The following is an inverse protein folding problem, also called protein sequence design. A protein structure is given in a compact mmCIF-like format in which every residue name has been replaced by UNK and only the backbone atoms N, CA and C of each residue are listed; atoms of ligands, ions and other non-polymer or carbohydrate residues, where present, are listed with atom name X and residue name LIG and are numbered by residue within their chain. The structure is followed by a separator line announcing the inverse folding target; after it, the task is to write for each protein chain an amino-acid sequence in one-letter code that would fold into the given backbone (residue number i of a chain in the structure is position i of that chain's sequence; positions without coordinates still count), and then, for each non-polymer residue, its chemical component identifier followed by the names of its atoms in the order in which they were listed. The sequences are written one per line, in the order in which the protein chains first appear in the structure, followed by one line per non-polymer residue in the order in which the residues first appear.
data_IF_993736246212
#
_entry.id   IF_993736246212
#
_cell.length_a   1.000
_cell.length_b   1.000
_cell.length_c   1.000
_cell.angle_alpha   90.00
_cell.angle_beta   90.00
_cell.angle_gamma   90.00
#
_symmetry.space_group_name_H-M   'P 1'
#
loop_
_entity.id
_entity.type
_entity.pdbx_description
1 polymer ?
#
# COMPACT_ATOMS: atom_id res chain seq x y z
N UNK A 1 11.21 5.14 -7.53
CA UNK A 1 10.93 3.51 -8.30
C UNK A 1 11.76 2.52 -8.10
N UNK A 2 11.32 1.49 -7.66
CA UNK A 2 12.28 -0.31 -7.34
C UNK A 2 11.43 -0.89 -7.99
N UNK A 3 12.32 -1.80 -8.83
CA UNK A 3 11.74 -3.37 -9.37
C UNK A 3 12.48 -4.30 -8.41
N UNK A 4 11.78 -5.53 -8.36
CA UNK A 4 12.21 -6.97 -8.11
C UNK A 4 12.57 -7.98 -8.76
N UNK A 5 13.77 -8.87 -9.17
CA UNK A 5 13.38 -10.04 -9.90
C UNK A 5 13.02 -11.25 -9.15
N UNK A 6 11.69 -11.16 -8.58
CA UNK A 6 11.01 -12.23 -8.34
C UNK A 6 11.21 -13.72 -8.58
N UNK A 7 11.53 -13.72 -10.09
CA UNK A 7 11.86 -14.90 -10.47
C UNK A 7 12.81 -15.84 -10.54
N UNK A 8 13.00 -16.73 -10.64
CA UNK A 8 14.52 -18.01 -10.48
C UNK A 8 15.96 -17.79 -11.51
N UNK A 9 15.17 -16.91 -12.25
CA UNK A 9 16.60 -16.50 -13.78
C UNK A 9 16.56 -15.49 -13.79
N UNK A 10 18.28 -15.40 -14.19
CA UNK A 10 18.56 -14.39 -14.95
C UNK A 10 17.28 -13.16 -15.57
N UNK A 11 16.73 -11.99 -15.30
CA UNK A 11 16.09 -11.27 -15.75
C UNK A 11 16.46 -9.91 -16.66
N UNK A 12 16.36 -10.03 -17.82
CA UNK A 12 17.02 -8.68 -18.83
C UNK A 12 15.95 -7.93 -18.89
N UNK A 13 16.25 -6.92 -18.72
CA UNK A 13 15.27 -5.63 -18.97
C UNK A 13 15.73 -4.48 -19.56
N UNK A 14 16.11 -5.18 -21.06
CA UNK A 14 16.47 -4.67 -22.43
C UNK A 14 14.99 -3.95 -22.70
N UNK A 15 14.98 -2.79 -22.92
CA UNK A 15 13.31 -2.26 -23.60
C UNK A 15 12.30 -2.64 -22.61
N UNK A 16 12.13 -3.02 -21.14
CA UNK A 16 11.45 -3.07 -20.54
C UNK A 16 11.00 -1.32 -20.36
N UNK A 17 10.09 -0.65 -19.98
CA UNK A 17 9.75 0.60 -19.96
C UNK A 17 8.03 0.63 -19.39
N UNK A 18 8.42 1.96 -18.71
CA UNK A 18 7.10 2.82 -18.01
C UNK A 18 6.76 3.67 -18.68
N UNK A 19 5.57 3.74 -18.94
CA UNK A 19 4.52 4.29 -20.12
C UNK A 19 3.39 5.33 -19.55
N UNK A 20 3.15 5.39 -18.13
CA UNK A 20 2.14 5.72 -18.01
C UNK A 20 2.99 6.06 -15.81
N UNK A 21 2.13 7.14 -15.31
CA UNK A 21 2.78 8.30 -14.36
C UNK A 21 4.38 8.78 -14.63
N UNK A 22 4.61 7.26 -15.13
CA UNK A 22 6.61 8.47 -14.89
C UNK A 22 6.60 7.63 -16.58
N UNK A 23 7.75 8.05 -17.22
CA UNK A 23 8.68 7.52 -18.44
C UNK A 23 9.88 7.21 -17.96
N UNK A 24 10.46 6.36 -18.28
CA UNK A 24 11.34 5.46 -18.19
C UNK A 24 11.62 4.36 -19.47
N UNK A 25 13.22 4.29 -19.79
CA UNK A 25 13.50 3.07 -20.48
C UNK A 25 14.27 1.93 -19.67
N UNK A 26 14.26 1.03 -19.28
CA UNK A 26 14.75 0.31 -18.39
C UNK A 26 16.19 -0.39 -19.33
N UNK A 27 17.40 -0.79 -18.61
CA UNK A 27 18.23 -1.06 -19.16
C UNK A 27 19.08 -2.52 -18.36
N UNK A 28 19.90 -3.06 -18.85
CA UNK A 28 20.59 -4.26 -18.02
C UNK A 28 19.96 -5.45 -17.39
N UNK A 29 20.18 -6.26 -16.54
CA UNK A 29 19.43 -7.12 -15.70
C UNK A 29 19.86 -7.29 -13.94
N UNK A 30 19.27 -8.27 -13.97
CA UNK A 30 18.44 -8.18 -12.57
C UNK A 30 19.11 -10.03 -12.40
N UNK A 31 19.44 -10.39 -11.19
CA UNK A 31 19.84 -11.99 -10.53
C UNK A 31 18.79 -11.92 -9.86
N UNK A 32 18.27 -13.42 -9.61
CA UNK A 32 17.16 -13.60 -8.75
C UNK A 32 16.84 -13.09 -7.44
N UNK A 33 16.07 -12.27 -6.58
CA UNK A 33 15.74 -11.66 -5.83
C UNK A 33 16.83 -10.18 -5.89
N UNK A 34 17.57 -9.84 -6.84
CA UNK A 34 18.52 -8.40 -6.60
C UNK A 34 17.27 -7.34 -7.63
N UNK A 35 17.42 -6.52 -6.46
CA UNK A 35 16.55 -4.92 -6.86
C UNK A 35 17.21 -3.71 -8.05
N UNK A 36 16.20 -2.87 -8.74
CA UNK A 36 16.91 -2.27 -9.64
C UNK A 36 16.23 -1.12 -9.34
N UNK A 37 17.30 0.13 -9.47
CA UNK A 37 15.93 1.15 -8.68
C UNK A 37 16.11 2.09 -10.20
N UNK A 38 14.84 2.83 -10.85
CA UNK A 38 14.35 3.71 -11.76
C UNK A 38 14.45 5.05 -10.79
N UNK A 39 15.28 6.18 -11.13
CA UNK A 39 15.68 6.90 -10.58
C UNK A 39 15.43 8.56 -11.45
N UNK A 40 15.13 9.82 -10.88
CA UNK A 40 15.28 10.49 -11.48
C UNK A 40 16.58 11.14 -11.62
N UNK A 41 17.82 11.36 -10.81
CA UNK A 41 19.03 11.56 -10.61
C UNK A 41 20.12 10.14 -10.13
N UNK A 42 20.72 9.72 -10.83
CA UNK A 42 21.34 8.40 -10.36
C UNK A 42 22.31 9.31 -9.37
N UNK A 43 22.67 10.14 -9.24
CA UNK A 43 23.33 10.55 -8.38
C UNK A 43 23.25 10.42 -6.80
N UNK A 44 21.50 11.05 -6.34
CA UNK A 44 21.54 10.65 -5.43
C UNK A 44 21.33 8.83 -4.85
N UNK A 45 21.65 8.19 -5.89
CA UNK A 45 21.69 6.74 -5.24
C UNK A 45 23.39 6.23 -5.37
N UNK A 46 23.93 6.65 -4.60
CA UNK A 46 25.66 6.04 -4.70
C UNK A 46 26.02 4.57 -4.53
N UNK A 47 25.90 4.16 -5.75
CA UNK A 47 26.70 2.50 -5.32
C UNK A 47 25.33 1.55 -5.29
N UNK A 48 24.26 1.74 -5.53
CA UNK A 48 22.92 1.19 -5.96
C UNK A 48 22.83 0.61 -7.69
N UNK A 49 22.07 -0.31 -7.47
CA UNK A 49 21.83 -0.62 -9.00
C UNK A 49 20.83 0.00 -9.57
N UNK A 50 21.38 1.27 -10.90
CA UNK A 50 20.23 1.80 -11.22
C UNK A 50 19.90 1.11 -12.64
N UNK A 51 19.04 1.05 -13.09
CA UNK A 51 18.17 0.00 -14.15
C UNK A 51 17.22 0.96 -15.24
N UNK A 52 17.35 2.53 -14.67
CA UNK A 52 16.78 2.93 -15.58
C UNK A 52 16.89 4.62 -14.75
N UNK A 53 16.31 5.68 -16.09
CA UNK A 53 15.92 6.75 -15.33
C UNK A 53 14.61 7.62 -15.91
N UNK A 54 13.75 7.85 -15.14
CA UNK A 54 12.51 8.83 -15.43
C UNK A 54 12.56 9.74 -15.43
N UNK A 55 11.40 10.30 -16.55
CA UNK A 55 10.91 11.84 -16.63
C UNK A 55 9.63 12.32 -16.33
N UNK A 56 9.35 13.31 -15.72
CA UNK A 56 8.33 13.30 -15.05
C UNK A 56 8.04 13.55 -13.85
N UNK A 57 7.04 13.30 -13.13
CA UNK A 57 7.26 12.87 -11.41
C UNK A 57 5.68 12.04 -11.20
N UNK A 58 5.98 11.49 -9.93
CA UNK A 58 4.68 10.68 -9.71
C UNK A 58 3.91 11.38 -9.26
N UNK A 59 2.63 11.52 -9.47
CA UNK A 59 1.51 12.62 -8.99
C UNK A 59 1.15 11.92 -7.67
N UNK A 60 1.43 12.89 -6.27
CA UNK A 60 0.87 13.16 -5.34
C UNK A 60 -0.62 12.81 -5.09
N UNK A 61 -1.27 12.65 -5.82
CA UNK A 61 -3.22 12.80 -6.38
C UNK A 61 -3.53 11.28 -6.34
N UNK A 62 -2.49 10.39 -6.64
CA UNK A 62 -2.83 9.31 -7.42
C UNK A 62 -2.70 9.11 -9.05
N UNK A 63 -1.73 8.34 -9.62
CA UNK A 63 -2.18 8.11 -11.18
C UNK A 63 -2.16 6.45 -11.24
N UNK A 64 -2.37 6.07 -12.31
CA UNK A 64 -2.11 4.89 -13.07
C UNK A 64 -0.74 5.00 -13.69
N UNK A 65 0.59 3.80 -13.02
CA UNK A 65 1.61 2.88 -13.36
C UNK A 65 1.41 2.26 -14.35
N UNK A 66 2.20 2.12 -15.61
CA UNK A 66 1.91 0.92 -16.33
C UNK A 66 3.81 0.52 -16.72
N UNK A 67 3.33 -0.98 -16.40
CA UNK A 67 5.11 -1.41 -16.70
C UNK A 67 4.99 -1.93 -17.94
N UNK A 68 5.74 -2.04 -19.25
CA UNK A 68 5.56 -2.70 -20.40
C UNK A 68 6.84 -3.39 -20.43
N UNK A 69 6.79 -4.95 -21.36
CA UNK A 69 7.59 -5.41 -22.02
C UNK A 69 8.26 -4.70 -23.40
N UNK A 70 9.77 -5.46 -23.70
CA UNK A 70 9.74 -5.02 -25.06
C UNK A 70 9.17 -5.04 -26.16
N UNK A 71 7.73 -5.71 -26.39
CA UNK A 71 6.86 -5.97 -27.19
C UNK A 71 5.42 -5.05 -26.75
N UNK A 72 5.58 -4.37 -26.09
CA UNK A 72 4.85 -3.51 -25.43
C UNK A 72 3.42 -4.33 -25.22
N UNK A 73 3.62 -5.12 -24.45
CA UNK A 73 2.57 -6.16 -23.83
C UNK A 73 2.76 -5.65 -22.15
N UNK A 74 1.57 -5.54 -21.62
CA UNK A 74 1.80 -5.40 -20.07
C UNK A 74 2.34 -6.51 -19.20
N UNK A 75 3.47 -5.78 -18.83
CA UNK A 75 3.90 -6.69 -17.25
C UNK A 75 2.93 -6.76 -16.36
N UNK A 76 2.65 -5.29 -15.65
CA UNK A 76 2.09 -4.52 -14.61
C UNK A 76 0.59 -2.97 -15.10
N UNK A 77 -0.15 -3.37 -14.45
CA UNK A 77 -0.75 -2.02 -14.75
C UNK A 77 -1.41 -1.77 -13.61
N UNK A 78 -1.42 -0.43 -12.92
CA UNK A 78 -1.76 -0.17 -11.31
C UNK A 78 -2.25 0.61 -11.38
N UNK A 79 -3.22 1.31 -10.85
CA UNK A 79 -3.59 2.85 -9.99
C UNK A 79 -3.22 2.62 -8.82
N UNK A 80 -2.73 3.87 -8.47
CA UNK A 80 -2.57 4.24 -6.90
C UNK A 80 -3.17 5.51 -6.04
N UNK A 81 -3.50 5.70 -5.13
CA UNK A 81 -4.61 6.80 -5.07
C UNK A 81 -3.46 7.47 -3.69
N UNK A 82 -3.62 8.94 -4.05
CA UNK A 82 -2.60 9.92 -2.84
C UNK A 82 -2.96 10.00 -1.96
N UNK A 83 -4.30 9.61 -1.44
CA UNK A 83 -4.96 9.98 0.54
C UNK A 83 -4.76 8.12 0.83
N UNK A 84 -4.37 7.07 0.27
CA UNK A 84 -4.66 5.84 1.00
C UNK A 84 -3.44 6.00 1.92
N UNK A 85 -1.87 6.83 2.08
CA UNK A 85 -1.21 7.23 2.98
C UNK A 85 -0.55 8.74 3.14
N UNK A 86 -0.90 9.21 4.22
CA UNK A 86 -0.71 10.55 4.05
C UNK A 86 0.81 10.82 4.56
N UNK A 87 1.80 9.98 5.22
CA UNK A 87 3.05 10.03 4.98
C UNK A 87 4.44 9.84 4.31
N UNK A 88 3.46 9.09 3.16
CA UNK A 88 4.18 8.40 1.27
C UNK A 88 4.27 9.91 0.76
N UNK A 89 3.29 10.60 0.95
CA UNK A 89 2.72 12.19 0.28
C UNK A 89 3.22 13.03 0.84
N UNK A 90 3.47 13.16 1.92
CA UNK A 90 4.33 14.30 2.77
C UNK A 90 5.22 14.36 3.62
N UNK A 91 5.66 13.21 4.28
CA UNK A 91 7.11 12.69 4.94
C UNK A 91 8.07 11.84 4.28
N UNK A 92 8.03 11.70 2.99
CA UNK A 92 9.32 11.16 2.35
C UNK A 92 9.04 9.49 2.66
N UNK A 93 7.79 8.95 2.84
CA UNK A 93 7.83 7.64 2.77
C UNK A 93 7.53 6.25 1.55
N UNK A 94 8.23 5.72 1.42
CA UNK A 94 7.71 4.80 0.36
C UNK A 94 6.39 3.82 0.34
N UNK A 95 5.90 3.93 -0.83
CA UNK A 95 4.53 2.56 -0.50
C UNK A 95 5.41 1.16 -0.88
N UNK A 96 5.32 0.27 -0.18
CA UNK A 96 5.82 -1.26 -0.69
C UNK A 96 4.47 -2.01 -0.55
N UNK A 97 4.45 -2.60 -1.97
CA UNK A 97 3.39 -3.92 -2.31
C UNK A 97 4.06 -4.80 -1.03
N UNK A 98 2.44 -5.61 -0.44
CA UNK A 98 2.61 -6.78 1.15
C UNK A 98 3.25 -8.15 0.26
N UNK A 99 2.60 -8.16 -0.91
CA UNK A 99 2.58 -9.36 -1.79
C UNK A 99 2.86 -9.10 -3.10
N UNK A 100 4.54 -9.50 -3.36
CA UNK A 100 5.00 -9.52 -4.00
C UNK A 100 4.64 -10.38 -5.11
N UNK A 101 3.88 -11.64 -5.42
CA UNK A 101 2.95 -12.24 -5.55
C UNK A 101 2.00 -12.45 -6.08
N UNK A 102 1.27 -11.82 -5.52
CA UNK A 102 0.07 -11.52 -5.98
C UNK A 102 -0.22 -11.09 -7.06
N UNK A 103 -1.20 -10.68 -7.48
CA UNK A 103 -1.76 -10.39 -9.04
C UNK A 103 -1.90 -8.93 -8.99
N UNK A 104 -1.51 -8.31 -10.20
CA UNK A 104 -0.47 -6.91 -9.87
C UNK A 104 -2.38 -6.22 -9.93
N UNK A 105 -3.38 -6.70 -10.41
CA UNK A 105 -4.94 -6.35 -10.72
C UNK A 105 -5.43 -6.49 -8.76
N UNK A 106 -4.37 -6.37 -8.27
CA UNK A 106 -4.93 -6.53 -6.83
C UNK A 106 -3.98 -5.39 -6.16
N UNK A 107 -3.31 -4.51 -6.74
CA UNK A 107 -3.01 -3.54 -6.52
C UNK A 107 -3.12 -1.97 -6.65
N UNK A 108 -4.31 -2.53 -6.88
CA UNK A 108 -5.20 -1.05 -7.45
C UNK A 108 -6.16 -0.66 -5.70
N UNK A 109 -5.54 -1.73 -4.55
CA UNK A 109 -6.23 -1.72 -3.43
C UNK A 109 -5.07 -1.16 -2.80
N UNK A 110 -5.68 -0.18 -1.53
CA UNK A 110 -4.19 0.47 -0.40
C UNK A 110 -4.17 -0.94 0.51
N UNK A 111 -4.82 -2.37 0.40
CA UNK A 111 -4.74 -2.74 1.25
C UNK A 111 -3.92 -4.19 0.47
N UNK A 112 -3.09 -3.65 -0.17
CA UNK A 112 -2.02 -4.41 -0.69
C UNK A 112 -0.75 -3.50 -0.70
N UNK A 113 -0.56 -2.33 -0.04
CA UNK A 113 0.30 -1.78 0.40
C UNK A 113 0.59 -1.17 1.57
N UNK A 114 2.17 -1.10 2.03
CA UNK A 114 2.47 0.01 3.13
C UNK A 114 3.11 0.89 2.62
N UNK A 115 3.32 1.28 4.21
CA UNK A 115 4.53 2.35 4.54
C UNK A 115 5.35 1.58 4.75
N UNK A 116 6.94 2.09 3.80
CA UNK A 116 8.22 1.86 4.08
C UNK A 116 8.10 1.77 5.94
N UNK A 117 9.53 1.22 6.63
CA UNK A 117 9.82 1.71 7.52
C UNK A 117 10.50 2.68 8.28
N UNK A 118 10.70 3.63 7.41
CA UNK A 118 11.38 4.81 7.57
C UNK A 118 11.00 5.62 6.09
N UNK A 119 11.55 6.66 6.24
CA UNK A 119 11.70 7.59 5.72
C UNK A 119 12.81 7.55 4.69
N UNK A 120 12.60 7.65 3.06
CA UNK A 120 13.89 7.57 1.94
C UNK A 120 13.34 6.29 2.15
N UNK A 121 12.24 4.86 2.11
CA UNK A 121 12.60 3.85 2.11
C UNK A 121 13.66 2.81 2.27
N UNK A 122 13.92 1.94 1.85
CA UNK A 122 15.23 0.74 1.63
C UNK A 122 15.68 0.47 0.59
N UNK A 123 16.24 1.30 -0.27
CA UNK A 123 16.53 1.25 -1.87
C UNK A 123 17.67 0.55 -1.85
N UNK A 124 17.35 -0.89 -2.97
CA UNK A 124 18.05 -1.53 -3.10
C UNK A 124 18.20 -2.83 -1.82
N UNK A 125 17.41 -3.02 -1.16
CA UNK A 125 16.96 -4.12 -0.09
C UNK A 125 15.69 -4.46 0.03
N UNK A 126 15.70 -5.61 1.05
CA UNK A 126 14.64 -5.50 1.23
C UNK A 126 13.87 -5.00 2.55
N UNK A 127 12.70 -4.37 2.53
CA UNK A 127 12.45 -3.68 3.59
C UNK A 127 12.64 -4.18 4.84
N UNK A 128 13.46 -3.79 5.94
CA UNK A 128 13.55 -4.74 6.89
C UNK A 128 12.67 -5.12 8.04
N UNK A 129 11.09 -4.42 8.03
CA UNK A 129 10.44 -4.92 8.84
C UNK A 129 9.49 -6.31 7.96
N UNK A 130 8.89 -6.59 8.36
CA UNK A 130 7.84 -7.50 8.03
C UNK A 130 6.04 -6.94 7.03
N UNK A 131 6.07 -7.03 6.32
CA UNK A 131 4.94 -5.94 5.84
C UNK A 131 3.71 -7.11 6.89
N UNK A 132 3.23 -6.19 8.03
CA UNK A 132 2.59 -6.94 8.71
C UNK A 132 1.06 -5.37 8.83
N UNK A 133 -0.21 -6.15 7.97
CA UNK A 133 -1.65 -5.75 8.41
C UNK A 133 -1.49 -5.46 9.57
N UNK A 134 -0.78 -5.07 10.79
CA UNK A 134 -0.96 -4.78 12.14
C UNK A 134 -1.39 -3.60 12.40
N UNK A 135 -2.07 -3.32 13.63
CA UNK A 135 -2.35 -1.80 13.99
C UNK A 135 -1.71 -0.92 13.93
N UNK A 136 -0.29 -1.21 14.38
CA UNK A 136 0.80 -0.53 14.18
C UNK A 136 1.44 0.03 12.67
N UNK A 137 1.21 -0.64 12.03
CA UNK A 137 1.59 -0.85 10.59
C UNK A 137 0.68 0.32 9.75
N UNK A 138 -0.69 0.01 10.04
CA UNK A 138 -2.09 0.47 9.66
C UNK A 138 -1.80 2.13 10.63
N UNK A 139 -1.67 2.44 11.36
CA UNK A 139 -2.08 3.85 12.21
C UNK A 139 -0.84 4.82 11.78
N UNK A 140 0.42 4.46 10.86
CA UNK A 140 1.78 4.83 10.21
C UNK A 140 1.10 5.01 9.21
N UNK A 141 0.16 4.84 8.60
CA UNK A 141 0.02 5.02 7.22
C UNK A 141 -1.21 6.30 7.34
N UNK A 142 -1.84 7.01 8.31
CA UNK A 142 -2.72 7.70 8.77
C UNK A 142 -2.65 8.83 9.68
N UNK A 143 -1.31 8.37 10.40
CA UNK A 143 -0.77 9.63 11.49
C UNK A 143 0.24 10.05 11.72
N UNK A 144 0.65 10.91 11.75
CA UNK A 144 2.03 11.69 12.07
C UNK A 144 2.51 11.27 13.14
N UNK A 145 4.14 11.59 13.22
CA UNK A 145 4.55 11.01 14.23
C UNK A 145 4.71 11.38 15.52
N UNK A 146 4.30 12.78 15.71
CA UNK A 146 3.75 13.33 16.50
C UNK A 146 2.14 12.91 17.00
N UNK A 147 1.75 12.54 16.41
CA UNK A 147 0.13 12.22 16.81
C UNK A 147 0.29 10.54 16.87
N UNK A 148 1.35 9.59 16.47
CA UNK A 148 1.59 8.43 17.11
C UNK A 148 2.28 8.45 18.28
N UNK A 149 3.09 9.34 19.14
CA UNK A 149 3.38 9.14 19.87
C UNK A 149 2.24 9.96 21.45
N UNK A 150 1.14 10.69 20.74
CA UNK A 150 -0.25 11.30 21.79
C UNK A 150 -1.15 9.42 21.40
N UNK A 151 -1.53 8.54 22.65
CA UNK A 151 -1.96 7.76 22.56
C UNK A 151 -3.75 7.88 22.54
N UNK A 152 -4.35 9.58 23.49
CA UNK A 152 -5.21 10.02 23.30
C UNK A 152 -5.57 10.98 21.61
N UNK A 153 -4.84 10.31 20.35
CA UNK A 153 -5.14 10.65 19.05
C UNK A 153 -4.85 9.50 18.58
N UNK A 154 -3.61 8.97 18.55
CA UNK A 154 -3.75 7.22 17.86
C UNK A 154 -3.92 6.44 18.41
N UNK A 155 -4.67 6.19 19.57
CA UNK A 155 -4.81 5.17 20.55
C UNK A 155 -6.20 4.17 19.74
N UNK A 156 -5.99 2.61 20.01
CA UNK A 156 -7.23 1.79 19.12
C UNK A 156 -8.26 2.09 19.96
N UNK A 157 -8.87 2.56 20.60
CA UNK A 157 -9.88 2.84 21.57
C UNK A 157 -10.71 4.27 20.93
N UNK A 158 -9.41 5.09 20.54
CA UNK A 158 -10.22 6.79 20.52
C UNK A 158 -10.64 6.81 18.55
N UNK A 159 -11.72 7.61 18.93
CA UNK A 159 -12.66 8.07 17.62
C UNK A 159 -11.65 9.39 17.60
N UNK A 160 -10.77 9.31 16.02
CA UNK A 160 -9.87 10.05 15.83
C UNK A 160 -10.97 11.36 15.03
N UNK A 161 -11.92 10.75 14.22
CA UNK A 161 -12.99 11.40 13.10
C UNK A 161 -14.04 11.88 14.08
N UNK A 162 -14.02 11.75 15.55
CA UNK A 162 -15.47 12.07 16.32
C UNK A 162 -16.91 11.41 15.43
N UNK A 163 -17.07 10.45 14.85
CA UNK A 163 -18.38 9.49 14.22
C UNK A 163 -18.47 8.45 14.84
N UNK A 164 -17.87 8.67 15.77
CA UNK A 164 -18.69 7.17 17.25
C UNK A 164 -17.77 5.86 16.66
N UNK A 165 -17.02 5.61 15.79
CA UNK A 165 -16.34 4.36 15.62
C UNK A 165 -14.65 4.77 15.78
N UNK A 166 -14.26 4.02 16.92
CA UNK A 166 -13.03 3.63 17.18
C UNK A 166 -11.78 3.43 16.20
N UNK A 167 -10.49 3.83 16.33
CA UNK A 167 -9.73 3.96 15.39
C UNK A 167 -9.37 2.17 15.36
N UNK A 168 -9.44 1.82 16.21
CA UNK A 168 -9.24 0.00 15.93
C UNK A 168 -10.53 -0.67 15.43
N UNK A 169 -11.77 -0.17 14.66
CA UNK A 169 -13.24 -0.73 14.36
C UNK A 169 -12.42 0.01 12.59
N UNK A 170 -12.10 0.83 12.66
CA UNK A 170 -11.15 1.56 11.76
C UNK A 170 -10.90 0.77 11.20
N UNK A 171 -9.46 0.22 11.58
CA UNK A 171 -8.40 -0.81 11.17
C UNK A 171 -8.93 -1.76 11.00
N UNK A 172 -10.23 -2.41 11.51
CA UNK A 172 -10.35 -4.43 11.22
C UNK A 172 -11.05 -3.86 10.02
N UNK A 173 -12.08 -2.78 9.29
CA UNK A 173 -12.82 -2.15 8.28
C UNK A 173 -11.66 -1.79 7.30
N UNK A 174 -10.59 -1.54 7.38
CA UNK A 174 -9.55 -0.90 6.48
C UNK A 174 -10.07 0.80 6.08
N UNK A 175 -10.32 1.15 6.85
CA UNK A 175 -11.13 2.84 6.68
C UNK A 175 -10.07 3.65 7.53
N UNK A 176 -10.08 4.92 6.94
CA UNK A 176 -8.95 6.25 7.30
C UNK A 176 -9.63 6.45 8.79
N UNK A 177 -9.37 6.69 9.59
CA UNK A 177 -9.40 6.69 11.67
C UNK A 177 -9.76 7.89 11.37
N UNK A 178 -9.00 9.28 10.34
CA UNK A 178 -9.41 10.46 10.61
C UNK A 178 -10.74 11.03 9.54
N UNK A 179 -11.49 10.21 8.39
CA UNK A 179 -12.53 10.58 7.70
C UNK A 179 -13.93 10.19 8.66
N UNK A 180 -15.02 10.92 8.45
CA UNK A 180 -15.96 10.58 9.03
C UNK A 180 -17.29 9.79 8.13
N UNK A 181 -17.61 9.00 8.78
CA UNK A 181 -18.55 7.93 8.22
C UNK A 181 -17.66 6.68 7.58
N UNK A 182 -16.67 6.77 7.87
CA UNK A 182 -15.69 5.56 7.65
C UNK A 182 -16.22 4.01 8.17
N UNK A 183 -17.76 4.09 7.83
CA UNK A 183 -18.13 2.30 8.18
C UNK A 183 -17.55 1.38 7.21
N UNK A 184 -16.95 1.57 6.53
CA UNK A 184 -16.39 0.78 5.39
C UNK A 184 -17.87 0.41 4.19
N UNK A 185 -17.78 -0.55 3.44
CA UNK A 185 -19.00 -0.85 3.19
C UNK A 185 -20.39 -1.68 3.43
N UNK A 186 -20.50 -1.15 4.97
CA UNK A 186 -21.39 -1.99 5.92
C UNK A 186 -22.68 -1.72 5.37
N UNK A 187 -23.14 -3.11 5.01
CA UNK A 187 -24.50 -2.56 4.33
C UNK A 187 -25.41 -3.99 5.63
N UNK A 188 -26.64 -3.96 5.39
CA UNK A 188 -27.67 -5.54 6.19
C UNK A 188 -28.89 -4.92 5.25
N UNK A 189 -28.95 -6.12 4.49
CA UNK A 189 -30.19 -6.52 3.90
C UNK A 189 -30.56 -7.85 4.59
N UNK A 190 -32.29 -7.19 4.33
CA UNK A 190 -32.92 -8.25 5.15
C UNK A 190 -34.06 -8.78 4.35
N UNK A 191 -33.66 -9.91 3.55
CA UNK A 191 -35.24 -10.67 2.78
C UNK A 191 -35.72 -11.63 3.31
N UNK A 192 -36.95 -11.31 3.61
CA UNK A 192 -37.75 -12.51 4.37
C UNK A 192 -37.48 -12.83 5.75
N UNK A 193 -36.65 -14.19 6.24
CA UNK A 193 -36.57 -14.62 7.02
C UNK A 193 -34.82 -14.54 7.34
N UNK A 194 -34.20 -13.80 6.19
CA UNK A 194 -32.47 -13.95 5.85
C UNK A 194 -32.22 -12.39 6.26
N UNK A 195 -31.41 -12.35 7.31
CA UNK A 195 -30.56 -11.10 7.36
C UNK A 195 -28.78 -10.99 6.94
N UNK A 196 -28.45 -10.31 6.09
CA UNK A 196 -27.36 -10.39 4.86
C UNK A 196 -26.39 -9.52 5.52
N UNK A 197 -25.47 -9.41 6.01
CA UNK A 197 -24.52 -8.34 6.62
C UNK A 197 -23.13 -8.48 5.64
N UNK A 198 -22.88 -7.50 4.69
CA UNK A 198 -21.92 -7.09 3.76
C UNK A 198 -21.25 -6.27 4.44
N UNK A 199 -19.62 -6.76 4.38
CA UNK A 199 -18.57 -5.29 5.10
C UNK A 199 -17.14 -5.84 4.77
N UNK A 200 -16.53 -4.45 4.16
CA UNK A 200 -15.23 -4.64 4.11
C UNK A 200 -14.37 -4.85 5.23
N UNK A 201 -13.15 -5.82 5.26
CA UNK A 201 -12.23 -5.70 6.01
C UNK A 201 -10.99 -6.20 5.53
N UNK A 202 -9.86 -5.31 6.58
CA UNK A 202 -8.23 -5.49 5.79
C UNK A 202 -8.25 -7.13 6.47
N UNK A 203 -7.63 -7.65 5.26
CA UNK A 203 -7.42 -9.24 4.75
C UNK A 203 -5.57 -9.48 6.29
N UNK A 204 -5.70 -10.61 6.74
CA UNK A 204 -4.29 -10.84 7.31
C UNK A 204 -3.92 -9.85 8.31
N UNK A 205 -5.18 -9.62 9.14
CA UNK A 205 -4.73 -8.55 10.44
C UNK A 205 -4.01 -9.58 11.63
N UNK A 206 -2.94 -9.49 11.65
CA UNK A 206 -2.65 -10.75 12.96
C UNK A 206 -2.65 -10.81 14.24
N UNK A 207 -2.85 -9.57 14.56
CA UNK A 207 -3.78 -8.70 15.77
C UNK A 207 -4.67 -8.57 16.31
N UNK A 208 -5.57 -8.79 15.45
CA UNK A 208 -7.04 -8.64 15.29
C UNK A 208 -7.78 -10.11 15.54
N UNK A 209 -8.90 -10.14 16.08
CA UNK A 209 -9.57 -11.32 15.43
C UNK A 209 -10.94 -10.73 15.32
N UNK A 210 -11.65 -10.91 14.10
CA UNK A 210 -13.08 -10.12 13.84
C UNK A 210 -13.72 -10.96 13.44
N UNK A 211 -15.02 -10.96 15.00
CA UNK A 211 -16.64 -11.40 14.99
C UNK A 211 -17.49 -11.38 14.28
N UNK A 212 -18.64 -12.00 14.14
CA UNK A 212 -20.06 -11.65 14.34
C UNK A 212 -20.99 -12.13 15.27
N UNK A 213 -21.53 -11.24 16.13
CA UNK A 213 -22.24 -12.28 16.71
C UNK A 213 -24.01 -11.92 16.56
N UNK A 214 -24.91 -12.72 16.28
CA UNK A 214 -26.13 -12.72 16.06
C UNK A 214 -26.76 -12.58 17.62
N UNK A 215 -27.93 -12.11 17.71
CA UNK A 215 -28.67 -11.77 19.30
C UNK A 215 -30.33 -11.99 18.58
N UNK A 216 -30.84 -12.89 19.04
CA UNK A 216 -32.33 -12.85 18.78
C UNK A 216 -33.29 -11.80 19.87
N UNK A 217 -32.13 -11.21 20.51
CA UNK A 217 -33.31 -10.36 21.47
C UNK A 217 -32.20 -9.27 21.88
N UNK A 218 -32.07 -7.77 21.75
CA UNK A 218 -31.39 -6.89 22.07
C UNK A 218 -31.42 -6.59 23.20
N UNK A 219 -31.20 -7.34 23.99
CA UNK A 219 -31.16 -6.74 25.37
C UNK A 219 -29.75 -6.91 26.33
#
# INVERSE_FOLDING_TARGET
IEVRNIGPNLLDLTGVQFTDGVEAILSGSLAPGEYGLIVANPGDFPGLKIVGTYTGALNNGGEQLTLRDANGENILSFDYEGDWFSPARSEGYSLDVLDQNADWSSWDSQFSWALSSDAGGSPGVANPLPHSNDYASWSRGYFSEAELADPAVSGPLVDASGDGVSNLMKYALGVDPKKQGGNGDFSVEIDGESVTLNFSRLEKTPDITVTVDVSSDLV
#
